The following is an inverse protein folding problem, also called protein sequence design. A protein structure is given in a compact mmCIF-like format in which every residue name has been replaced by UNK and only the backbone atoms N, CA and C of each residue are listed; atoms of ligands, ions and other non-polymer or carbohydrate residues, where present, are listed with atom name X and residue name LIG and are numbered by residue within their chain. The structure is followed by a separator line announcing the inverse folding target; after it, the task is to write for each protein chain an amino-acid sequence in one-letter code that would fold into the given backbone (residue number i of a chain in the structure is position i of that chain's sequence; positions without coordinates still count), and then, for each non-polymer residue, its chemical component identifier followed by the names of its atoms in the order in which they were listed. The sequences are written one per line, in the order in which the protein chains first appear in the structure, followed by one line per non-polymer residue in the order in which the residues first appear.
data_IF_503833494763
#
_entry.id   IF_503833494763
#
_cell.length_a   1.000
_cell.length_b   1.000
_cell.length_c   1.000
_cell.angle_alpha   90.00
_cell.angle_beta   90.00
_cell.angle_gamma   90.00
#
_symmetry.space_group_name_H-M   'P 1'
#
loop_
_entity.id
_entity.type
_entity.pdbx_description
1 polymer ?
#
# COMPACT_ATOMS: atom_id res chain seq x y z
N UNK A 1 -5.48 -8.24 -4.66
CA UNK A 1 -5.02 -6.88 -3.64
C UNK A 1 -5.96 -7.09 -2.06
N UNK A 2 -5.19 -6.26 -1.33
CA UNK A 2 -5.89 -6.04 0.24
C UNK A 2 -6.40 -4.77 0.46
N UNK A 3 -7.03 -4.03 0.44
CA UNK A 3 -7.84 -2.70 0.66
C UNK A 3 -8.18 -2.14 1.84
N UNK A 4 -8.00 -1.05 2.40
CA UNK A 4 -8.09 -0.23 3.17
C UNK A 4 -8.82 1.28 3.31
N UNK A 5 -9.82 1.76 3.58
CA UNK A 5 -10.43 2.75 3.66
C UNK A 5 -10.87 3.34 5.25
N UNK A 6 -10.86 4.60 5.07
CA UNK A 6 -10.79 5.24 6.07
C UNK A 6 -10.84 6.89 5.47
N UNK A 7 -12.43 6.93 6.37
CA UNK A 7 -12.94 8.42 6.22
C UNK A 7 -13.06 9.67 7.37
N UNK A 8 -12.60 10.77 6.67
CA UNK A 8 -12.57 11.43 7.78
C UNK A 8 -13.69 12.74 7.55
N UNK A 9 -14.14 13.65 8.58
CA UNK A 9 -15.48 14.43 8.19
C UNK A 9 -16.07 14.89 9.27
N UNK A 10 -17.30 15.44 9.36
CA UNK A 10 -17.90 16.01 10.41
C UNK A 10 -18.99 14.63 10.69
N UNK A 11 -17.97 13.86 11.71
CA UNK A 11 -18.53 12.77 12.14
C UNK A 11 -18.22 12.82 13.91
N UNK A 12 -17.87 13.47 14.31
CA UNK A 12 -17.83 13.77 15.93
C UNK A 12 -18.51 13.24 16.78
N UNK A 13 -19.82 14.05 16.52
CA UNK A 13 -21.04 13.80 17.16
C UNK A 13 -21.40 12.31 17.40
N UNK A 14 -21.01 10.98 16.03
CA UNK A 14 -21.10 9.66 17.06
C UNK A 14 -20.31 9.25 17.94
N UNK A 15 -19.24 10.19 18.22
CA UNK A 15 -18.14 9.87 19.19
C UNK A 15 -18.62 10.48 20.56
N UNK A 16 -19.30 11.76 20.49
CA UNK A 16 -19.46 12.77 21.77
C UNK A 16 -20.61 12.55 22.23
N UNK A 17 -21.55 11.95 21.26
CA UNK A 17 -22.97 11.90 21.89
C UNK A 17 -23.79 10.67 20.88
N UNK A 18 -23.02 9.78 20.68
CA UNK A 18 -24.03 8.68 19.95
C UNK A 18 -24.62 8.77 19.23
N UNK A 19 -24.38 9.96 17.95
CA UNK A 19 -25.20 10.02 16.92
C UNK A 19 -24.70 9.24 15.52
N UNK A 20 -25.35 8.09 15.37
CA UNK A 20 -25.13 7.51 13.81
C UNK A 20 -25.11 7.94 12.56
N UNK A 21 -26.35 9.27 12.52
CA UNK A 21 -26.55 9.79 11.21
C UNK A 21 -25.89 9.67 10.67
N UNK A 22 -24.33 10.12 10.97
CA UNK A 22 -23.27 10.79 10.24
C UNK A 22 -22.51 9.59 10.07
N UNK A 23 -22.41 8.17 10.21
CA UNK A 23 -21.59 6.97 10.05
C UNK A 23 -22.12 6.12 8.56
N UNK A 24 -20.95 6.68 8.33
CA UNK A 24 -21.21 5.28 6.74
C UNK A 24 -20.73 3.80 7.46
N UNK A 25 -21.71 2.98 7.16
CA UNK A 25 -21.11 1.64 7.91
C UNK A 25 -20.11 1.11 7.41
N UNK A 26 -19.11 0.39 8.02
CA UNK A 26 -18.18 -0.05 7.27
C UNK A 26 -18.58 -1.40 6.82
N UNK A 27 -19.77 -1.96 6.65
CA UNK A 27 -19.97 -2.88 5.99
C UNK A 27 -20.15 -2.25 4.29
N UNK A 28 -21.02 -0.96 4.11
CA UNK A 28 -20.90 -0.45 3.43
C UNK A 28 -19.95 0.02 2.12
N UNK A 29 -19.19 0.83 3.25
CA UNK A 29 -17.55 0.76 2.45
C UNK A 29 -16.80 -0.63 2.09
N UNK A 30 -16.85 -1.22 2.61
CA UNK A 30 -16.91 -3.18 2.22
C UNK A 30 -17.15 -3.41 0.78
N UNK A 31 -18.91 -3.13 0.85
CA UNK A 31 -19.47 -3.26 -0.70
C UNK A 31 -19.44 -1.87 -1.77
N UNK A 32 -18.41 -0.63 -1.12
CA UNK A 32 -18.19 -0.04 -2.17
C UNK A 32 -17.27 -0.52 -3.19
N UNK A 33 -16.03 -0.64 -1.83
CA UNK A 33 -15.02 -1.05 -2.84
C UNK A 33 -15.25 -2.20 -3.71
N UNK A 34 -15.79 -3.50 -3.87
CA UNK A 34 -16.29 -4.52 -4.45
C UNK A 34 -17.01 -3.67 -5.89
N UNK A 35 -18.14 -3.18 -5.33
CA UNK A 35 -18.79 -2.38 -6.42
C UNK A 35 -18.35 -1.90 -7.65
N UNK A 36 -17.17 -0.84 -6.59
CA UNK A 36 -16.09 -0.11 -7.99
C UNK A 36 -14.82 -0.86 -8.58
N UNK A 37 -14.70 -2.12 -7.91
CA UNK A 37 -14.16 -2.90 -8.72
C UNK A 37 -14.52 -3.57 -9.98
N UNK A 38 -15.61 -3.64 -9.76
CA UNK A 38 -16.67 -3.85 -10.69
C UNK A 38 -16.30 -3.08 -11.78
N UNK A 39 -16.74 -1.84 -11.75
CA UNK A 39 -17.03 -0.72 -12.48
C UNK A 39 -16.08 0.29 -13.52
N UNK A 40 -14.69 -0.58 -12.33
CA UNK A 40 -13.73 0.73 -12.93
C UNK A 40 -12.37 -0.61 -13.22
N UNK A 41 -11.37 0.06 -13.75
CA UNK A 41 -10.14 -0.97 -13.88
C UNK A 41 -9.71 -0.53 -12.39
N UNK A 42 -9.38 -1.67 -11.64
CA UNK A 42 -8.00 -1.84 -10.96
C UNK A 42 -6.95 -1.77 -10.69
N UNK A 43 -6.40 -1.58 -12.06
CA UNK A 43 -4.62 -1.16 -12.85
C UNK A 43 -4.78 -0.24 -13.42
N UNK A 44 -3.64 0.35 -13.07
CA UNK A 44 -2.59 0.80 -11.84
C UNK A 44 -3.21 1.05 -10.67
N UNK A 45 -3.34 0.67 -9.20
CA UNK A 45 -3.42 0.10 -8.66
C UNK A 45 -3.76 1.99 -7.84
N UNK A 46 -2.90 2.92 -8.21
CA UNK A 46 -2.74 4.29 -8.04
C UNK A 46 -4.50 4.66 -8.66
N UNK A 47 -4.62 4.78 -10.20
CA UNK A 47 -6.10 4.93 -10.32
C UNK A 47 -7.13 4.77 -9.49
N UNK A 48 -7.29 3.37 -9.46
CA UNK A 48 -8.23 2.58 -8.59
C UNK A 48 -8.84 3.32 -7.13
N UNK A 49 -7.24 3.43 -6.54
CA UNK A 49 -7.82 4.12 -5.24
C UNK A 49 -8.07 5.36 -5.44
N UNK A 50 -7.91 6.59 -6.27
CA UNK A 50 -8.19 7.45 -6.26
C UNK A 50 -9.46 7.62 -6.48
N UNK A 51 -9.73 6.79 -7.46
CA UNK A 51 -11.65 6.65 -8.28
C UNK A 51 -12.59 6.41 -6.70
N UNK A 52 -12.23 5.49 -6.09
CA UNK A 52 -12.74 4.97 -4.67
C UNK A 52 -12.54 5.97 -3.89
N UNK A 53 -11.67 6.89 -3.69
CA UNK A 53 -11.36 7.80 -2.23
C UNK A 53 -12.27 8.86 -2.94
N UNK A 54 -12.36 9.15 -4.22
CA UNK A 54 -13.09 10.03 -4.70
C UNK A 54 -14.89 10.12 -4.53
N UNK A 55 -15.27 8.85 -5.10
CA UNK A 55 -16.07 8.09 -5.14
C UNK A 55 -17.16 8.89 -3.35
N UNK A 56 -16.37 8.70 -2.39
CA UNK A 56 -16.74 8.52 -0.69
C UNK A 56 -16.92 10.39 -0.55
N UNK A 57 -16.18 11.48 -1.25
CA UNK A 57 -16.56 12.39 -1.11
C UNK A 57 -17.65 13.16 -2.02
N UNK A 58 -17.55 12.68 -3.03
CA UNK A 58 -18.67 13.10 -3.80
C UNK A 58 -19.90 12.25 -3.55
N UNK A 59 -19.91 11.35 -2.76
CA UNK A 59 -21.47 10.57 -2.45
C UNK A 59 -21.60 11.69 -0.91
N UNK A 60 -20.98 11.81 0.05
CA UNK A 60 -21.28 12.13 1.12
C UNK A 60 -20.84 13.62 1.80
N UNK A 61 -21.65 14.43 1.34
CA UNK A 61 -21.34 15.52 1.78
C UNK A 61 -20.16 16.06 2.66
N UNK A 62 -20.56 15.90 3.77
CA UNK A 62 -19.93 15.40 5.19
C UNK A 62 -18.67 14.96 5.13
N UNK A 63 -18.80 13.99 4.27
CA UNK A 63 -16.62 13.85 4.49
C UNK A 63 -16.17 14.48 3.68
N UNK A 64 -14.52 14.75 3.98
CA UNK A 64 -13.73 15.75 3.97
C UNK A 64 -12.33 14.94 3.43
N UNK A 65 -12.19 13.58 3.64
CA UNK A 65 -10.82 12.86 3.10
C UNK A 65 -11.33 11.39 2.85
N UNK A 66 -10.59 10.71 2.61
CA UNK A 66 -11.33 9.56 2.39
C UNK A 66 -9.68 8.95 2.21
N UNK A 67 -8.87 8.25 3.09
CA UNK A 67 -7.69 7.84 3.23
C UNK A 67 -7.52 6.05 2.69
N UNK A 68 -7.13 5.72 1.54
CA UNK A 68 -7.41 4.19 0.49
C UNK A 68 -6.01 4.13 0.92
N UNK A 69 -5.70 2.50 0.80
CA UNK A 69 -4.53 1.77 0.70
C UNK A 69 -4.60 0.81 0.47
N UNK A 70 -4.00 0.47 -0.79
CA UNK A 70 -4.11 -0.39 -1.47
C UNK A 70 -3.01 -1.32 -1.42
N UNK A 71 -2.56 -2.68 -0.93
CA UNK A 71 -1.82 -3.83 -1.90
C UNK A 71 -1.82 -4.92 -2.05
N UNK A 72 -1.16 -4.48 -3.37
CA UNK A 72 -1.08 -5.24 -4.48
C UNK A 72 -0.42 -7.01 -3.96
N UNK A 73 -1.15 -7.73 -4.14
CA UNK A 73 -0.25 -8.73 -4.59
C UNK A 73 0.16 -9.79 -5.74
N UNK A 74 1.26 -10.38 -5.55
CA UNK A 74 1.71 -10.84 -6.93
C UNK A 74 1.03 -12.10 -7.69
N UNK A 75 0.99 -11.99 -8.69
CA UNK A 75 -0.19 -13.45 -9.54
C UNK A 75 0.74 -13.28 -11.10
N UNK A 76 1.87 -13.82 -11.51
CA UNK A 76 2.85 -13.86 -12.60
C UNK A 76 2.49 -15.09 -13.37
N UNK A 77 1.99 -15.04 -14.60
CA UNK A 77 1.50 -15.73 -15.52
C UNK A 77 2.52 -17.22 -15.31
N UNK A 78 1.61 -18.53 -15.27
CA UNK A 78 2.72 -19.22 -15.87
C UNK A 78 3.34 -19.63 -17.16
N UNK A 79 4.70 -19.81 -16.86
CA UNK A 79 4.90 -20.29 -18.16
C UNK A 79 5.35 -21.89 -18.32
N UNK A 80 4.38 -22.68 -19.20
CA UNK A 80 4.75 -23.96 -19.58
C UNK A 80 4.94 -24.31 -21.48
N UNK A 81 5.95 -25.09 -21.56
CA UNK A 81 6.92 -25.52 -23.01
C UNK A 81 7.05 -23.88 -23.32
N UNK A 82 7.60 -22.58 -22.88
CA UNK A 82 7.63 -21.77 -23.49
C UNK A 82 6.69 -20.58 -24.00
N UNK A 83 5.25 -20.90 -23.61
CA UNK A 83 4.57 -20.23 -23.75
C UNK A 83 3.58 -19.97 -22.67
N UNK A 84 3.09 -18.61 -22.33
CA UNK A 84 2.36 -17.88 -21.31
C UNK A 84 0.93 -18.91 -20.80
N UNK A 85 1.19 -19.55 -19.70
CA UNK A 85 -0.50 -20.19 -19.56
C UNK A 85 -1.78 -19.58 -20.00
N UNK A 86 -2.90 -19.42 -20.31
CA UNK A 86 -4.32 -18.87 -20.69
C UNK A 86 -4.87 -18.37 -18.75
N UNK A 87 -4.81 -19.12 -18.08
CA UNK A 87 -5.52 -18.50 -16.93
C UNK A 87 -5.00 -19.33 -15.74
N UNK A 88 -3.37 -19.88 -15.62
CA UNK A 88 -2.61 -20.31 -14.71
C UNK A 88 -1.62 -19.05 -14.34
N UNK A 89 -1.26 -19.32 -13.07
CA UNK A 89 -0.72 -18.44 -12.20
C UNK A 89 -0.12 -18.90 -11.01
N UNK A 90 1.23 -18.18 -10.75
CA UNK A 90 2.34 -18.56 -9.76
C UNK A 90 2.37 -17.27 -8.36
N UNK A 91 2.25 -17.42 -7.41
CA UNK A 91 2.67 -16.80 -6.49
C UNK A 91 4.68 -16.82 -6.39
N UNK A 92 5.00 -15.90 -7.06
CA UNK A 92 6.69 -15.78 -7.41
C UNK A 92 6.98 -14.79 -6.11
N UNK A 93 6.88 -15.24 -5.12
CA UNK A 93 7.72 -14.33 -4.00
C UNK A 93 6.60 -13.46 -3.39
N UNK A 94 7.14 -12.82 -1.98
CA UNK A 94 6.23 -12.12 -0.97
C UNK A 94 5.88 -10.59 -1.62
N UNK A 95 7.27 -10.26 -2.04
CA UNK A 95 7.18 -8.93 -2.33
C UNK A 95 5.49 -8.50 -3.17
N UNK A 96 5.19 -6.73 -2.37
CA UNK A 96 4.11 -6.42 -2.68
C UNK A 96 4.32 -4.61 -3.41
N UNK A 97 3.31 -4.58 -4.42
CA UNK A 97 3.45 -2.78 -5.07
C UNK A 97 2.13 -2.55 -4.07
N UNK A 98 2.61 -1.21 -3.11
CA UNK A 98 1.77 -0.44 -2.51
C UNK A 98 1.41 1.06 -2.89
N UNK A 99 -0.18 1.50 -2.67
CA UNK A 99 -0.30 2.48 -2.84
C UNK A 99 -1.30 3.18 -1.55
N UNK A 100 -0.56 4.34 -1.44
CA UNK A 100 -1.74 5.24 -0.55
C UNK A 100 -2.09 6.58 -1.04
N UNK A 101 -3.48 6.22 -1.01
CA UNK A 101 -3.91 7.80 -1.33
C UNK A 101 -4.86 8.66 -0.46
N UNK A 102 -4.40 9.83 -0.32
CA UNK A 102 -4.89 10.84 0.29
C UNK A 102 -6.11 11.47 -0.18
N UNK A 103 -7.32 11.80 -0.13
CA UNK A 103 -8.31 12.30 -1.44
C UNK A 103 -9.32 12.78 -0.42
N UNK A 104 -8.74 14.41 -1.08
CA UNK A 104 -9.56 15.12 -0.51
C UNK A 104 -10.01 16.27 -1.23
N UNK A 105 -10.98 16.94 -1.01
CA UNK A 105 -11.72 18.16 -1.99
C UNK A 105 -10.66 18.95 -3.08
N UNK A 106 -9.82 19.43 -2.67
CA UNK A 106 -8.61 19.83 -3.36
C UNK A 106 -7.97 19.18 -4.16
N UNK A 107 -8.01 18.07 -3.93
CA UNK A 107 -7.14 16.97 -4.47
C UNK A 107 -6.60 15.76 -4.35
N UNK A 108 -5.86 15.10 -5.03
CA UNK A 108 -5.43 13.54 -4.50
C UNK A 108 -3.88 13.29 -4.41
N UNK A 109 -3.41 12.87 -3.66
CA UNK A 109 -1.79 13.19 -2.79
C UNK A 109 -1.56 11.53 -2.96
N UNK A 110 -1.33 11.05 -3.63
CA UNK A 110 -0.30 9.60 -3.68
C UNK A 110 0.67 9.25 -2.97
N UNK A 111 1.23 8.31 -2.83
CA UNK A 111 2.39 7.72 -2.60
C UNK A 111 2.37 6.26 -2.92
N UNK A 112 3.03 5.49 -4.07
CA UNK A 112 3.38 4.96 -4.28
C UNK A 112 4.42 3.61 -3.61
N UNK A 113 4.40 2.44 -3.49
CA UNK A 113 5.91 2.11 -3.08
C UNK A 113 6.19 0.48 -3.50
N UNK A 114 6.67 -0.14 -3.08
CA UNK A 114 7.28 -1.58 -3.34
C UNK A 114 7.56 -1.94 -1.39
N UNK A 115 7.03 -3.31 -1.07
CA UNK A 115 7.74 -3.66 0.23
C UNK A 115 7.64 -4.98 0.33
N UNK A 116 8.80 -5.58 1.11
CA UNK A 116 9.16 -7.07 1.16
C UNK A 116 9.84 -7.82 0.31
N UNK A 117 10.25 -7.19 -0.37
CA UNK A 117 11.46 -7.21 -1.64
C UNK A 117 12.79 -7.68 -0.82
N UNK A 118 12.78 -8.92 -0.58
CA UNK A 118 13.76 -9.92 -0.01
C UNK A 118 15.25 -9.75 -0.71
N UNK A 119 16.66 -9.30 -0.49
CA UNK A 119 17.31 -9.73 -1.31
C UNK A 119 18.63 -9.81 -0.58
N UNK A 120 19.59 -10.01 -0.88
CA UNK A 120 21.00 -10.81 -0.20
C UNK A 120 21.92 -10.48 -1.57
N UNK A 121 23.21 -9.77 -1.28
CA UNK A 121 24.57 -10.19 -1.31
C UNK A 121 25.55 -11.14 -0.43
N UNK A 122 26.25 -11.58 -0.70
CA UNK A 122 26.81 -12.96 -0.09
C UNK A 122 28.25 -12.03 0.16
N UNK A 123 28.76 -10.97 -0.68
CA UNK A 123 30.18 -10.00 -0.47
C UNK A 123 30.10 -8.80 -0.93
N UNK A 124 30.99 -8.02 -1.27
CA UNK A 124 31.26 -6.48 -2.09
C UNK A 124 30.00 -5.19 -1.10
N UNK A 125 30.04 -6.12 0.19
CA UNK A 125 29.36 -4.80 1.46
C UNK A 125 30.52 -4.52 2.20
N UNK A 126 30.97 -3.52 3.07
CA UNK A 126 31.93 -3.43 3.70
C UNK A 126 31.12 -2.95 5.17
N UNK A 127 31.95 -2.06 6.32
CA UNK A 127 31.37 -0.97 7.36
C UNK A 127 32.41 -0.70 8.12
N UNK A 128 33.50 0.34 7.74
CA UNK A 128 34.06 0.91 8.29
C UNK A 128 34.09 2.33 8.28
N UNK A 129 35.44 2.90 9.11
CA UNK A 129 35.27 4.30 9.25
C UNK A 129 33.96 4.80 9.94
N UNK A 130 33.13 4.48 10.71
CA UNK A 130 31.97 4.55 11.57
C UNK A 130 32.81 5.62 13.11
N UNK A 131 32.22 6.25 13.68
CA UNK A 131 32.59 7.04 15.11
C UNK A 131 32.93 5.84 15.75
N UNK A 132 33.88 6.21 16.52
CA UNK A 132 34.30 4.76 18.22
C UNK A 132 34.28 5.73 19.17
N UNK A 133 33.38 5.09 19.98
CA UNK A 133 33.25 5.83 21.28
C UNK A 133 33.58 4.60 22.41
N UNK A 134 33.70 5.08 23.60
CA UNK A 134 33.44 4.08 24.88
C UNK A 134 32.57 2.78 24.70
N UNK A 135 31.20 3.06 24.08
CA UNK A 135 30.33 2.07 24.31
C UNK A 135 31.22 0.80 22.59
N UNK A 136 31.73 1.54 21.55
CA UNK A 136 31.90 0.34 20.67
C UNK A 136 32.73 -0.12 20.70
N UNK A 137 32.10 -1.49 20.66
CA UNK A 137 32.97 -3.29 20.56
C UNK A 137 32.83 -3.86 19.11
N UNK A 138 32.22 -2.99 18.38
CA UNK A 138 31.93 -3.18 16.95
C UNK A 138 33.36 -3.64 15.84
N UNK A 139 33.23 -4.44 15.32
CA UNK A 139 34.67 -4.40 15.06
C UNK A 139 34.64 -3.73 13.18
N UNK A 140 35.59 -3.13 12.92
CA UNK A 140 35.09 -3.21 11.09
C UNK A 140 35.45 -4.45 10.56
N UNK A 141 34.70 -4.15 9.39
CA UNK A 141 35.03 -4.86 8.11
C UNK A 141 35.38 -4.60 6.91
N UNK A 142 35.81 -5.00 5.72
CA UNK A 142 35.95 -4.79 4.69
C UNK A 142 35.23 -5.55 3.33
N UNK A 143 34.82 -6.27 4.04
CA UNK A 143 33.68 -8.06 3.46
C UNK A 143 32.93 -8.44 4.18
N UNK A 144 31.47 -8.31 4.08
CA UNK A 144 30.42 -9.07 5.02
C UNK A 144 29.05 -9.03 4.04
N UNK A 145 28.70 -10.20 4.46
CA UNK A 145 27.15 -10.66 3.66
C UNK A 145 26.36 -9.21 3.83
N UNK A 146 25.08 -8.62 2.88
CA UNK A 146 24.44 -8.11 3.53
C UNK A 146 23.19 -8.21 3.17
N UNK A 147 22.14 -8.55 3.43
CA UNK A 147 20.26 -8.68 3.12
C UNK A 147 19.90 -7.93 3.82
N UNK A 148 18.98 -7.83 3.29
CA UNK A 148 17.81 -6.61 3.45
C UNK A 148 16.48 -7.27 2.50
N UNK A 149 15.24 -6.50 3.43
CA UNK A 149 13.79 -6.25 2.52
C UNK A 149 14.00 -4.95 2.05
N UNK A 150 13.79 -5.22 1.17
CA UNK A 150 13.47 -3.50 0.50
C UNK A 150 12.09 -2.97 0.62
N UNK A 151 12.17 -1.57 1.30
CA UNK A 151 10.81 -0.79 1.59
C UNK A 151 11.25 0.68 0.69
N UNK A 152 10.61 0.62 -0.37
CA UNK A 152 10.59 2.18 -1.01
C UNK A 152 9.12 2.51 -1.61
N UNK A 153 9.39 3.96 -1.29
CA UNK A 153 8.61 4.65 -1.31
C UNK A 153 8.76 6.04 -2.59
N UNK A 154 7.21 6.56 -3.03
CA UNK A 154 7.56 7.95 -4.07
C UNK A 154 6.68 8.19 -4.20
N UNK A 155 6.64 10.09 -3.84
CA UNK A 155 5.50 10.71 -3.69
C UNK A 155 5.34 11.44 -5.07
#
# INVERSE_FOLDING_TARGET
MTVCALLEGAIETSYTVADNSVVVATDSIKNTIYIKAKEHPVNPPELYASILGTHFLDTYAHISVANIRVTVHRWTRLDVDGKPHPHSFLRDGEETRTVEARVTRDGVALTSGIQKLTVLKSTGSAFHGFVRDAYTTLPETWDRILSTDVDASWT
#
